data_IF_419414545375
#
_entry.id   IF_419414545375
#
_cell.length_a   1.000
_cell.length_b   1.000
_cell.length_c   1.000
_cell.angle_alpha   90.00
_cell.angle_beta   90.00
_cell.angle_gamma   90.00
#
_symmetry.space_group_name_H-M   'P 1'
#
loop_
_entity.id
_entity.type
_entity.pdbx_description
1 polymer ?
#
# COMPACT_ATOMS: atom_id res chain seq x y z
N UNK A 1 12.13 19.67 8.91
CA UNK A 1 12.06 20.23 10.22
C UNK A 1 10.89 20.11 11.07
N UNK A 2 10.18 21.10 10.79
CA UNK A 2 8.32 20.76 11.09
C UNK A 2 7.82 19.68 11.45
N UNK A 3 7.92 18.46 10.68
CA UNK A 3 7.93 17.16 10.83
C UNK A 3 8.34 16.19 12.23
N UNK A 4 9.90 16.84 12.04
CA UNK A 4 10.74 16.40 13.01
C UNK A 4 10.14 16.67 14.70
N UNK A 5 9.38 17.76 14.56
CA UNK A 5 8.87 18.77 16.00
C UNK A 5 7.42 18.19 16.15
N UNK A 6 7.08 17.69 14.84
CA UNK A 6 5.76 16.87 15.08
C UNK A 6 5.69 15.57 15.64
N UNK A 7 6.52 15.10 15.00
CA UNK A 7 6.89 13.33 15.76
C UNK A 7 7.12 13.45 16.84
N UNK A 8 8.55 13.94 17.40
CA UNK A 8 8.33 14.77 18.79
C UNK A 8 7.59 14.77 20.03
N UNK A 9 6.26 15.73 19.08
CA UNK A 9 5.35 15.69 19.77
C UNK A 9 4.50 14.38 20.27
N UNK A 10 4.45 13.38 19.48
CA UNK A 10 3.54 12.42 19.12
C UNK A 10 4.33 11.13 20.40
N UNK A 11 5.37 11.25 20.57
CA UNK A 11 6.28 10.95 22.17
C UNK A 11 6.23 11.29 23.21
N UNK A 12 5.55 12.51 22.99
CA UNK A 12 5.73 12.87 24.49
C UNK A 12 4.19 13.52 25.24
N UNK A 13 3.28 12.32 25.08
CA UNK A 13 2.03 11.58 25.89
C UNK A 13 2.22 9.96 26.32
N UNK A 14 0.92 10.08 28.03
CA UNK A 14 1.49 8.58 28.09
C UNK A 14 1.14 7.68 27.92
N UNK A 15 0.81 7.49 26.78
CA UNK A 15 0.33 6.34 25.98
C UNK A 15 1.05 6.63 24.09
N UNK A 16 2.36 6.93 24.21
CA UNK A 16 2.52 7.43 22.76
C UNK A 16 2.96 5.93 22.14
N UNK A 17 2.75 6.36 20.52
CA UNK A 17 3.06 5.04 19.44
C UNK A 17 3.89 4.35 20.16
N UNK A 18 3.95 3.20 19.75
CA UNK A 18 5.68 2.29 20.02
C UNK A 18 6.61 2.64 18.93
N UNK A 19 7.66 2.47 20.40
CA UNK A 19 9.09 3.05 19.96
C UNK A 19 9.80 2.46 18.66
N UNK A 20 9.27 1.49 18.02
CA UNK A 20 9.26 0.84 16.60
C UNK A 20 9.14 1.44 15.84
N UNK A 21 7.63 1.82 15.87
CA UNK A 21 6.46 2.69 14.52
C UNK A 21 7.31 3.99 14.62
N UNK A 22 7.63 5.05 16.19
CA UNK A 22 7.94 6.23 15.99
C UNK A 22 9.65 5.90 15.04
N UNK A 23 10.60 5.21 15.30
CA UNK A 23 11.44 4.68 14.81
C UNK A 23 11.64 4.81 13.14
N UNK A 24 10.22 4.20 12.77
CA UNK A 24 9.71 4.11 11.11
C UNK A 24 9.58 4.99 10.97
N UNK A 25 8.66 6.12 11.52
CA UNK A 25 8.47 7.23 11.23
C UNK A 25 9.32 8.57 10.81
N UNK A 26 10.48 8.36 11.58
CA UNK A 26 11.72 9.07 11.65
C UNK A 26 12.34 8.67 10.80
N UNK A 27 12.67 7.60 10.57
CA UNK A 27 13.48 6.92 9.03
C UNK A 27 13.05 7.15 8.06
N UNK A 28 11.58 6.56 7.65
CA UNK A 28 10.56 6.82 6.35
C UNK A 28 10.39 8.41 6.05
N UNK A 29 10.20 9.09 6.56
CA UNK A 29 9.34 10.40 6.98
C UNK A 29 10.34 11.47 6.88
N UNK A 30 11.37 11.38 8.49
CA UNK A 30 12.42 12.85 8.68
C UNK A 30 13.52 12.71 8.09
N UNK A 31 14.09 10.93 8.38
CA UNK A 31 15.44 10.84 7.97
C UNK A 31 15.46 11.13 6.07
N UNK A 32 14.41 9.82 5.46
CA UNK A 32 14.05 10.34 4.15
C UNK A 32 13.96 11.81 3.38
N UNK A 33 13.66 12.41 4.12
CA UNK A 33 13.25 14.07 3.57
C UNK A 33 14.92 14.85 3.76
N UNK A 34 15.34 14.58 4.95
CA UNK A 34 16.76 14.90 5.47
C UNK A 34 17.72 14.45 3.91
N UNK A 35 17.47 12.89 4.46
CA UNK A 35 18.60 12.14 3.11
C UNK A 35 18.51 12.37 1.75
N UNK A 36 16.74 12.26 1.22
CA UNK A 36 16.62 13.34 -0.28
C UNK A 36 17.75 15.12 -0.68
N UNK A 37 16.82 15.63 0.98
CA UNK A 37 18.04 16.76 1.04
C UNK A 37 19.31 16.79 0.68
N UNK A 38 19.98 15.81 1.31
CA UNK A 38 21.65 15.38 0.77
C UNK A 38 22.03 14.78 -0.21
N UNK A 39 21.38 13.55 -0.75
CA UNK A 39 21.34 12.60 -1.73
C UNK A 39 20.67 13.25 -3.25
N UNK A 40 19.61 14.24 -3.22
CA UNK A 40 19.49 15.24 -4.42
C UNK A 40 20.45 16.30 -4.55
N UNK A 41 21.74 16.55 -3.35
CA UNK A 41 22.83 17.61 -3.34
C UNK A 41 24.18 16.50 -3.98
N UNK A 42 24.04 15.04 -3.82
CA UNK A 42 24.99 14.02 -3.76
C UNK A 42 25.92 13.96 -5.11
N UNK A 43 26.79 14.51 -5.04
CA UNK A 43 27.67 14.24 -6.52
C UNK A 43 27.91 12.86 -6.81
N UNK A 44 27.56 11.60 -6.18
CA UNK A 44 27.69 10.49 -6.71
C UNK A 44 29.02 9.85 -6.18
N UNK A 45 29.69 8.41 -6.74
CA UNK A 45 30.80 7.79 -5.92
C UNK A 45 31.78 8.30 -6.47
N UNK A 46 32.32 9.19 -7.47
CA UNK A 46 33.02 9.44 -7.69
C UNK A 46 32.57 11.32 -8.16
N UNK A 47 33.76 12.38 -7.83
CA UNK A 47 33.70 13.35 -8.01
C UNK A 47 34.42 14.21 -8.81
N UNK A 48 34.85 15.37 -9.89
CA UNK A 48 35.67 16.20 -10.38
C UNK A 48 37.04 16.22 -9.11
N UNK A 49 38.13 16.49 -9.53
CA UNK A 49 39.49 17.00 -8.88
C UNK A 49 39.62 18.17 -8.43
N UNK A 50 40.09 18.75 -7.40
CA UNK A 50 39.73 19.68 -7.18
C UNK A 50 41.42 21.02 -7.25
N UNK A 51 42.08 19.58 -7.86
CA UNK A 51 43.34 20.32 -8.34
C UNK A 51 43.25 20.90 -9.96
N UNK A 52 43.58 22.28 -10.08
CA UNK A 52 44.17 23.00 -11.11
C UNK A 52 45.25 22.63 -11.98
N UNK A 53 44.91 22.54 -13.57
CA UNK A 53 46.12 22.28 -14.56
C UNK A 53 45.50 20.94 -15.24
N UNK A 54 46.35 19.94 -15.86
CA UNK A 54 46.20 19.33 -16.66
C UNK A 54 45.44 17.56 -15.95
N UNK A 55 45.32 17.77 -14.59
CA UNK A 55 44.13 16.98 -14.09
C UNK A 55 42.77 17.13 -13.79
N UNK A 56 42.04 18.18 -14.15
CA UNK A 56 40.58 18.55 -14.26
C UNK A 56 39.46 18.01 -14.28
N UNK A 57 40.16 16.88 -15.49
CA UNK A 57 38.94 15.47 -15.53
C UNK A 57 39.06 14.71 -14.83
N UNK A 58 40.30 14.31 -14.19
CA UNK A 58 40.10 12.85 -13.22
C UNK A 58 39.14 13.07 -12.28
N UNK A 59 38.62 12.10 -12.59
CA UNK A 59 37.58 11.33 -11.09
C UNK A 59 38.02 10.40 -9.90
N UNK A 60 37.51 11.53 -8.65
CA UNK A 60 38.05 11.14 -7.42
C UNK A 60 36.92 10.74 -6.41
N UNK A 61 37.70 9.24 -5.97
CA UNK A 61 36.48 8.76 -4.97
C UNK A 61 35.74 9.61 -3.89
N UNK A 62 34.89 9.39 -3.81
CA UNK A 62 34.13 10.30 -2.29
C UNK A 62 34.41 9.05 -1.41
N UNK A 63 35.17 7.67 -1.28
CA UNK A 63 35.09 6.71 -0.18
C UNK A 63 33.74 6.16 0.38
N UNK A 64 32.52 6.44 -0.45
CA UNK A 64 31.61 5.93 0.33
C UNK A 64 30.91 4.82 -0.04
N UNK A 65 31.56 4.27 -1.29
CA UNK A 65 30.91 3.23 -1.60
C UNK A 65 31.11 1.52 -0.51
N UNK A 66 32.04 1.53 -0.21
CA UNK A 66 31.47 0.58 0.80
C UNK A 66 30.37 0.08 1.64
N UNK A 67 30.13 1.53 2.22
CA UNK A 67 29.07 1.47 3.04
C UNK A 67 27.67 1.12 2.51
N UNK A 68 27.52 1.39 0.68
CA UNK A 68 26.56 0.77 0.04
C UNK A 68 26.44 -0.16 -0.23
N UNK A 69 27.49 -0.73 -0.34
CA UNK A 69 27.53 -2.39 -0.40
C UNK A 69 27.09 -2.92 0.87
N UNK A 70 27.39 -2.73 1.95
CA UNK A 70 26.93 -3.34 3.04
C UNK A 70 25.40 -3.12 3.17
N UNK A 71 24.53 -2.05 3.18
CA UNK A 71 23.19 -1.83 2.97
C UNK A 71 22.74 -2.71 1.76
N UNK A 72 22.99 -2.99 0.72
CA UNK A 72 22.95 -4.09 -0.11
C UNK A 72 22.62 -5.38 0.47
N UNK A 73 23.71 -5.71 1.12
CA UNK A 73 23.65 -7.01 1.37
C UNK A 73 22.41 -7.80 2.37
N UNK A 74 22.61 -6.33 3.00
CA UNK A 74 21.40 -6.74 4.43
C UNK A 74 19.59 -6.63 3.87
N UNK A 75 19.72 -6.34 2.49
CA UNK A 75 18.17 -6.40 1.86
C UNK A 75 18.24 -7.34 1.14
N UNK A 76 18.92 -8.29 0.81
CA UNK A 76 19.25 -9.30 -0.46
C UNK A 76 18.85 -10.53 0.34
N UNK A 77 19.80 -10.47 1.62
CA UNK A 77 19.15 -11.63 2.83
C UNK A 77 17.88 -11.88 3.09
N UNK A 78 16.92 -10.62 3.55
CA UNK A 78 15.74 -10.48 3.79
C UNK A 78 15.08 -11.40 2.98
N UNK A 79 15.35 -11.78 1.38
CA UNK A 79 13.95 -12.01 0.39
C UNK A 79 14.07 -13.73 0.10
N UNK A 80 14.60 -14.51 1.17
CA UNK A 80 14.44 -16.29 0.41
C UNK A 80 13.82 -16.48 2.05
N UNK A 81 12.92 -17.00 1.59
CA UNK A 81 11.67 -18.30 2.06
C UNK A 81 10.20 -17.96 1.45
N UNK A 82 9.79 -18.88 0.57
CA UNK A 82 9.94 -20.41 0.52
C UNK A 82 8.32 -21.00 0.75
N UNK A 83 8.03 -21.26 -0.55
CA UNK A 83 6.61 -22.33 -1.06
C UNK A 83 6.69 -24.08 -0.70
N UNK A 84 5.66 -24.39 0.24
CA UNK A 84 4.93 -25.10 -1.17
C UNK A 84 3.17 -25.03 -0.27
N UNK A 85 2.37 -25.57 -0.51
CA UNK A 85 1.92 -26.09 -2.22
C UNK A 85 0.75 -27.68 -2.12
N UNK A 86 0.00 -27.76 -2.78
CA UNK A 86 -0.87 -28.60 -3.63
C UNK A 86 -1.82 -29.37 -2.68
N UNK A 87 -2.69 -29.72 -3.82
CA UNK A 87 -3.91 -31.03 -3.86
C UNK A 87 -5.32 -31.34 -3.16
N UNK A 88 -6.18 -31.68 -4.12
CA UNK A 88 -7.58 -32.27 -3.86
C UNK A 88 -7.31 -33.76 -3.49
N UNK A 89 -8.42 -34.10 -2.94
CA UNK A 89 -9.49 -35.29 -3.01
C UNK A 89 -10.72 -35.56 -2.44
N UNK A 90 -11.16 -36.49 -2.88
CA UNK A 90 -13.09 -36.57 -2.67
C UNK A 90 -13.62 -37.56 -2.06
N UNK A 91 -14.45 -37.54 -1.31
CA UNK A 91 -16.02 -38.64 -0.83
C UNK A 91 -16.19 -39.08 0.17
N UNK A 92 -17.33 -38.92 0.51
CA UNK A 92 -18.11 -39.53 1.57
C UNK A 92 -17.91 -40.31 2.53
N UNK A 93 -18.30 -39.25 3.92
CA UNK A 93 -19.14 -40.37 4.82
C UNK A 93 -19.67 -38.70 5.79
N UNK A 94 -20.67 -38.43 5.99
CA UNK A 94 -21.31 -37.43 6.94
C UNK A 94 -21.44 -37.62 8.25
N UNK A 95 -20.93 -37.01 9.49
CA UNK A 95 -21.80 -35.99 10.61
C UNK A 95 -21.38 -34.62 10.29
N UNK A 96 -22.37 -33.82 10.95
CA UNK A 96 -21.93 -32.16 11.47
C UNK A 96 -21.65 -31.32 10.91
N UNK A 97 -22.24 -30.40 10.47
CA UNK A 97 -22.38 -29.38 9.45
C UNK A 97 -22.10 -27.73 10.84
N UNK A 98 -21.14 -26.75 9.90
CA UNK A 98 -21.21 -25.53 10.53
C UNK A 98 -21.12 -24.83 9.42
N UNK A 99 -21.73 -23.61 9.30
CA UNK A 99 -22.05 -22.48 8.83
C UNK A 99 -21.83 -20.85 9.32
N UNK A 100 -22.44 -20.00 8.33
CA UNK A 100 -22.02 -18.74 8.65
C UNK A 100 -22.20 -17.59 7.65
N UNK A 101 -23.12 -16.53 8.08
CA UNK A 101 -23.53 -15.30 7.32
C UNK A 101 -23.51 -13.73 7.97
N UNK A 102 -23.53 -12.92 7.35
CA UNK A 102 -24.15 -11.69 7.32
C UNK A 102 -25.35 -10.78 7.55
N UNK A 103 -25.83 -10.71 8.82
CA UNK A 103 -27.52 -9.99 8.40
C UNK A 103 -27.55 -9.07 8.78
N UNK A 104 -28.45 -7.91 8.25
CA UNK A 104 -28.64 -6.90 8.36
C UNK A 104 -30.15 -6.45 8.66
N UNK A 105 -30.20 -6.23 10.44
CA UNK A 105 -31.53 -5.98 10.65
C UNK A 105 -31.77 -4.49 11.50
N UNK A 106 -32.41 -3.95 11.71
CA UNK A 106 -32.85 -2.69 12.02
C UNK A 106 -31.33 -1.29 12.04
N UNK A 107 -30.56 -1.74 10.95
CA UNK A 107 -29.69 -1.13 10.54
C UNK A 107 -28.38 -1.10 10.95
N UNK A 108 -28.38 -2.71 12.05
CA UNK A 108 -27.11 -3.06 12.35
C UNK A 108 -26.99 -3.93 11.59
N UNK A 109 -25.41 -4.40 11.94
CA UNK A 109 -24.86 -5.42 10.19
C UNK A 109 -24.31 -6.46 11.77
N UNK A 110 -25.01 -7.32 11.92
CA UNK A 110 -24.62 -8.52 12.71
C UNK A 110 -24.33 -9.85 11.65
N UNK A 111 -23.37 -10.38 12.22
CA UNK A 111 -21.68 -11.89 11.81
C UNK A 111 -22.78 -12.87 12.23
N UNK A 112 -23.92 -13.62 11.49
CA UNK A 112 -24.56 -14.92 12.51
C UNK A 112 -23.40 -16.42 11.97
N UNK A 113 -23.68 -17.22 13.15
CA UNK A 113 -23.49 -18.63 13.19
C UNK A 113 -23.95 -19.57 13.15
N UNK A 114 -23.81 -20.51 12.43
CA UNK A 114 -25.16 -21.50 12.54
C UNK A 114 -24.36 -23.34 13.28
N UNK A 115 -24.97 -23.70 13.49
CA UNK A 115 -24.25 -25.18 13.93
C UNK A 115 -25.47 -26.14 13.77
N UNK A 116 -25.36 -27.35 12.68
CA UNK A 116 -26.27 -28.53 12.82
C UNK A 116 -25.55 -30.12 13.76
N UNK A 117 -25.89 -30.77 14.71
CA UNK A 117 -25.44 -31.84 14.81
C UNK A 117 -25.86 -33.15 14.93
N UNK A 118 -25.54 -33.86 13.99
CA UNK A 118 -25.95 -35.43 13.50
C UNK A 118 -25.52 -36.44 13.81
N UNK A 119 -26.38 -37.39 14.59
CA UNK A 119 -26.26 -39.00 14.98
C UNK A 119 -26.57 -39.81 13.41
N UNK A 120 -25.40 -40.29 12.77
CA UNK A 120 -26.17 -41.11 11.24
C UNK A 120 -26.30 -39.87 10.29
N UNK A 121 -27.79 -40.58 10.34
CA UNK A 121 -28.45 -39.45 9.35
C UNK A 121 -29.65 -38.55 10.06
N UNK A 122 -29.53 -39.17 11.41
CA UNK A 122 -30.56 -38.06 12.38
C UNK A 122 -29.97 -36.43 12.80
N UNK A 123 -30.28 -35.76 12.82
CA UNK A 123 -30.23 -34.64 13.34
C UNK A 123 -30.74 -34.56 14.89
N UNK A 124 -29.49 -34.24 15.71
CA UNK A 124 -29.87 -34.44 16.85
C UNK A 124 -30.02 -33.26 17.65
N UNK A 125 -29.02 -32.19 17.37
CA UNK A 125 -29.29 -31.05 18.05
C UNK A 125 -28.67 -29.94 16.92
N UNK A 126 -29.62 -28.25 17.41
CA UNK A 126 -29.23 -27.30 16.46
C UNK A 126 -28.66 -26.29 17.23
N UNK A 127 -27.52 -25.41 16.82
CA UNK A 127 -27.98 -23.79 17.60
C UNK A 127 -27.51 -22.81 16.14
N UNK A 128 -27.50 -21.32 16.98
CA UNK A 128 -27.65 -20.56 16.02
C UNK A 128 -26.92 -18.97 16.84
N UNK A 129 -26.75 -18.19 16.49
CA UNK A 129 -26.38 -17.06 17.37
C UNK A 129 -25.94 -15.81 16.65
N UNK A 130 -25.43 -14.68 16.70
CA UNK A 130 -24.91 -13.55 16.46
C UNK A 130 -23.80 -12.61 17.43
N UNK A 131 -22.52 -12.57 16.75
CA UNK A 131 -21.51 -12.68 17.24
C UNK A 131 -21.18 -10.65 17.10
N UNK A 132 -20.36 -10.08 17.72
CA UNK A 132 -20.05 -8.58 17.55
C UNK A 132 -20.49 -8.23 16.35
N UNK A 133 -20.90 -6.96 15.89
CA UNK A 133 -21.13 -6.55 14.59
C UNK A 133 -20.07 -5.89 13.65
N UNK A 134 -18.69 -5.61 14.85
CA UNK A 134 -17.41 -5.09 14.38
C UNK A 134 -16.99 -6.45 13.42
N UNK A 135 -17.30 -7.72 13.80
CA UNK A 135 -17.00 -9.16 12.97
C UNK A 135 -16.84 -9.26 11.94
N UNK A 136 -16.08 -10.18 11.54
CA UNK A 136 -15.93 -10.78 10.40
C UNK A 136 -16.84 -12.29 10.06
N UNK A 137 -16.96 -12.80 9.32
CA UNK A 137 -17.43 -14.60 8.48
C UNK A 137 -16.55 -15.19 9.12
N UNK A 138 -15.22 -15.08 8.88
CA UNK A 138 -14.13 -16.07 9.53
C UNK A 138 -14.52 -16.21 11.37
N UNK A 139 -14.45 -14.53 11.49
CA UNK A 139 -14.67 -14.76 12.95
C UNK A 139 -15.54 -15.79 13.72
N UNK A 140 -17.04 -15.29 13.04
CA UNK A 140 -18.60 -16.47 13.61
C UNK A 140 -18.00 -18.03 12.57
N UNK A 141 -17.71 -18.16 11.74
CA UNK A 141 -17.46 -19.21 10.90
C UNK A 141 -16.41 -20.56 12.33
N UNK A 142 -15.50 -19.81 12.79
CA UNK A 142 -14.42 -20.09 14.09
C UNK A 142 -15.03 -20.68 15.24
N UNK A 143 -16.27 -19.93 15.63
CA UNK A 143 -16.72 -19.52 16.86
C UNK A 143 -18.30 -20.52 16.73
N UNK A 144 -18.98 -20.30 15.32
CA UNK A 144 -19.84 -21.29 15.35
C UNK A 144 -19.22 -22.95 15.31
N UNK A 145 -17.77 -23.01 14.74
CA UNK A 145 -17.34 -24.63 14.86
C UNK A 145 -17.56 -24.93 16.35
N UNK A 146 -16.96 -23.73 17.67
CA UNK A 146 -16.29 -24.10 17.95
C UNK A 146 -17.77 -24.58 19.31
N UNK A 147 -18.88 -23.61 19.09
CA UNK A 147 -19.92 -23.74 19.79
C UNK A 147 -20.77 -24.89 19.20
N UNK A 148 -20.31 -25.78 18.01
CA UNK A 148 -21.08 -26.73 17.20
C UNK A 148 -20.30 -27.96 18.14
N UNK A 149 -18.93 -28.05 18.15
CA UNK A 149 -18.02 -29.07 19.10
C UNK A 149 -18.48 -29.17 20.54
N UNK A 150 -18.60 -27.76 21.58
CA UNK A 150 -18.79 -28.00 22.37
C UNK A 150 -19.85 -28.89 22.58
N UNK A 151 -21.21 -28.59 21.91
CA UNK A 151 -22.71 -29.04 21.63
C UNK A 151 -22.72 -30.21 21.44
N UNK A 152 -21.79 -31.11 20.46
CA UNK A 152 -21.52 -32.15 20.24
C UNK A 152 -20.93 -33.04 21.63
N UNK A 153 -20.02 -33.22 21.99
CA UNK A 153 -19.31 -32.98 23.45
C UNK A 153 -20.62 -33.68 24.56
N UNK A 154 -21.26 -32.34 24.70
CA UNK A 154 -22.26 -32.72 25.83
C UNK A 154 -23.06 -34.15 25.15
N UNK A 155 -23.61 -33.97 24.11
CA UNK A 155 -24.15 -35.00 23.86
C UNK A 155 -23.72 -36.34 23.23
N UNK A 156 -22.15 -36.40 23.51
CA UNK A 156 -21.45 -37.71 23.16
C UNK A 156 -21.43 -39.20 24.48
N UNK A 157 -21.77 -40.18 24.29
CA UNK A 157 -21.59 -41.32 24.93
C UNK A 157 -20.20 -41.80 25.00
N UNK A 158 -19.60 -42.42 26.06
CA UNK A 158 -17.89 -42.83 25.59
C UNK A 158 -18.21 -44.34 24.98
N UNK A 159 -19.27 -44.36 24.27
CA UNK A 159 -18.82 -45.80 23.85
C UNK A 159 -19.21 -45.44 22.07
N UNK A 160 -19.34 -44.05 21.70
CA UNK A 160 -19.86 -43.84 20.58
C UNK A 160 -18.41 -43.60 19.41
N UNK A 161 -18.56 -43.51 18.14
CA UNK A 161 -17.36 -43.69 17.56
C UNK A 161 -16.68 -42.33 17.10
N UNK A 162 -15.85 -42.57 16.11
CA UNK A 162 -15.09 -41.14 15.89
C UNK A 162 -15.51 -39.65 15.55
N UNK A 163 -15.63 -38.73 16.73
CA UNK A 163 -16.58 -37.42 15.83
C UNK A 163 -15.79 -36.82 14.82
N UNK A 164 -16.41 -35.76 14.03
CA UNK A 164 -15.92 -35.16 12.43
C UNK A 164 -16.99 -34.17 12.85
N UNK A 165 -16.28 -32.78 12.37
CA UNK A 165 -16.28 -31.77 12.37
C UNK A 165 -16.69 -31.38 10.58
N UNK A 166 -17.36 -30.98 10.33
CA UNK A 166 -17.43 -30.65 8.91
C UNK A 166 -17.55 -28.69 8.43
N UNK A 167 -16.54 -28.57 7.82
CA UNK A 167 -16.61 -26.67 7.80
C UNK A 167 -15.80 -26.96 6.06
N UNK A 168 -17.12 -25.94 6.46
CA UNK A 168 -16.85 -24.82 4.46
C UNK A 168 -15.25 -24.16 4.12
N UNK A 169 -15.25 -23.17 5.37
CA UNK A 169 -14.50 -22.47 5.21
C UNK A 169 -13.24 -23.08 5.20
N UNK A 170 -12.35 -23.35 4.13
CA UNK A 170 -10.88 -23.61 3.27
C UNK A 170 -10.10 -22.95 4.60
N UNK A 171 -10.34 -21.50 5.05
CA UNK A 171 -9.51 -20.40 5.99
C UNK A 171 -9.40 -21.13 7.48
N UNK A 172 -10.54 -21.55 7.97
CA UNK A 172 -10.57 -21.67 9.25
C UNK A 172 -10.14 -23.11 9.15
N UNK A 173 -10.51 -23.97 8.18
CA UNK A 173 -9.91 -25.44 8.53
C UNK A 173 -8.48 -24.97 8.38
N UNK A 174 -7.30 -24.61 8.01
CA UNK A 174 -6.03 -24.04 7.79
C UNK A 174 -5.74 -23.86 9.63
N UNK A 175 -6.54 -22.78 9.91
CA UNK A 175 -6.07 -22.24 11.21
C UNK A 175 -6.34 -23.47 12.45
N UNK A 176 -7.68 -24.22 12.36
CA UNK A 176 -7.98 -25.22 13.40
C UNK A 176 -6.76 -26.31 13.38
N UNK A 177 -6.04 -26.50 11.80
CA UNK A 177 -4.89 -27.56 11.85
C UNK A 177 -3.53 -26.66 12.29
N UNK A 178 -3.55 -25.67 11.86
CA UNK A 178 -2.51 -25.07 12.51
C UNK A 178 -2.26 -23.91 13.40
N UNK A 179 -1.84 -22.93 12.94
CA UNK A 179 -1.70 -21.73 14.28
C UNK A 179 -3.10 -21.04 14.54
N UNK A 180 -3.27 -20.68 16.23
CA UNK A 180 -4.63 -19.89 15.97
C UNK A 180 -3.91 -18.42 15.39
N UNK A 181 -5.01 -17.62 14.95
CA UNK A 181 -4.90 -16.48 14.40
C UNK A 181 -5.29 -15.52 15.42
N UNK A 182 -4.68 -14.18 15.63
CA UNK A 182 -4.98 -12.85 16.27
C UNK A 182 -6.30 -12.79 16.84
N UNK A 183 -7.82 -12.53 15.72
CA UNK A 183 -8.37 -12.59 15.51
C UNK A 183 -9.45 -14.28 16.17
N UNK A 184 -10.68 -13.55 16.73
CA UNK A 184 -10.84 -14.66 17.59
C UNK A 184 -10.69 -16.33 18.23
N UNK A 185 -8.69 -15.08 18.81
CA UNK A 185 -8.07 -16.48 19.03
C UNK A 185 -8.20 -17.41 19.81
N UNK A 186 -9.21 -17.08 21.06
CA UNK A 186 -9.57 -17.94 22.20
C UNK A 186 -10.47 -19.20 21.69
N UNK A 187 -11.26 -18.95 20.54
CA UNK A 187 -11.66 -19.72 19.90
C UNK A 187 -11.20 -20.75 19.19
N UNK A 188 -10.32 -20.97 18.69
CA UNK A 188 -9.03 -21.43 17.76
C UNK A 188 -8.35 -22.26 19.10
N UNK A 189 -7.81 -21.44 19.75
CA UNK A 189 -7.36 -22.16 20.92
C UNK A 189 -7.87 -23.37 21.34
N UNK A 190 -9.05 -22.92 22.11
CA UNK A 190 -10.18 -24.18 22.91
C UNK A 190 -10.43 -25.13 21.71
N UNK A 191 -10.76 -25.11 20.29
CA UNK A 191 -10.97 -25.54 19.56
C UNK A 191 -9.33 -26.69 19.56
N UNK A 192 -8.33 -26.44 19.50
CA UNK A 192 -7.48 -26.89 18.98
C UNK A 192 -7.19 -28.29 20.84
N UNK A 193 -7.36 -27.46 21.79
CA UNK A 193 -7.48 -28.40 23.20
C UNK A 193 -8.37 -29.49 23.19
N UNK A 194 -9.97 -29.05 22.65
CA UNK A 194 -10.40 -29.95 22.25
C UNK A 194 -10.83 -31.46 20.89
N UNK A 195 -10.20 -30.59 20.06
CA UNK A 195 -9.69 -31.69 19.07
C UNK A 195 -8.53 -32.38 19.78
N UNK A 196 -7.30 -31.84 19.95
CA UNK A 196 -6.31 -32.91 20.48
C UNK A 196 -6.91 -34.10 21.25
N UNK A 197 -7.66 -33.13 22.39
CA UNK A 197 -8.06 -34.35 23.76
C UNK A 197 -9.27 -35.41 23.09
N UNK A 198 -10.15 -35.21 22.43
CA UNK A 198 -11.23 -36.43 21.90
C UNK A 198 -10.81 -36.74 20.61
N UNK A 199 -9.88 -36.14 19.90
CA UNK A 199 -9.16 -36.65 18.78
C UNK A 199 -10.39 -36.91 17.79
N UNK A 200 -11.07 -35.36 17.68
CA UNK A 200 -12.02 -34.96 16.62
C UNK A 200 -11.33 -35.12 15.55
N UNK A 201 -11.97 -35.44 14.43
CA UNK A 201 -11.44 -35.28 13.03
C UNK A 201 -12.15 -34.24 12.20
N UNK A 202 -11.09 -33.48 11.05
CA UNK A 202 -12.01 -32.25 10.39
C UNK A 202 -11.98 -32.57 9.19
N UNK A 203 -13.18 -32.45 8.56
CA UNK A 203 -13.70 -32.47 7.04
C UNK A 203 -13.97 -31.55 6.46
N UNK A 204 -13.55 -30.79 4.92
CA UNK A 204 -13.96 -29.64 3.86
C UNK A 204 -15.20 -30.54 3.22
N UNK A 205 -16.29 -29.56 3.61
CA UNK A 205 -17.51 -29.25 3.29
C UNK A 205 -18.09 -28.65 2.49
N UNK A 206 -18.11 -28.61 0.96
CA UNK A 206 -18.36 -27.30 0.26
C UNK A 206 -19.69 -27.08 0.23
N UNK A 207 -19.80 -25.42 0.88
CA UNK A 207 -21.10 -24.83 0.81
C UNK A 207 -22.03 -24.54 -0.26
N UNK A 208 -23.46 -24.72 -0.26
CA UNK A 208 -24.29 -24.18 -1.05
C UNK A 208 -24.28 -25.30 -2.13
N UNK A 209 -23.74 -26.72 -1.92
CA UNK A 209 -23.94 -27.66 -2.85
C UNK A 209 -24.59 -28.82 -2.67
N UNK A 210 -26.29 -28.66 -2.02
CA UNK A 210 -27.30 -29.54 -1.10
C UNK A 210 -26.87 -30.50 -0.48
N UNK A 211 -25.58 -29.84 0.50
CA UNK A 211 -25.07 -30.98 1.31
C UNK A 211 -25.86 -30.76 2.49
N UNK A 212 -26.96 -31.42 3.44
CA UNK A 212 -28.16 -31.24 4.10
C UNK A 212 -27.84 -30.32 5.20
N UNK A 213 -26.56 -30.97 5.82
CA UNK A 213 -25.90 -30.42 6.97
C UNK A 213 -25.34 -29.03 7.24
N UNK A 214 -24.76 -28.99 5.90
CA UNK A 214 -24.16 -27.23 5.80
C UNK A 214 -25.54 -26.42 5.52
N UNK A 215 -26.07 -26.81 4.47
CA UNK A 215 -27.40 -26.21 4.13
C UNK A 215 -28.19 -25.84 5.29
N UNK A 216 -28.71 -26.63 6.53
CA UNK A 216 -28.98 -26.44 7.55
C UNK A 216 -28.39 -25.55 8.40
N UNK A 217 -26.87 -25.21 8.34
CA UNK A 217 -26.12 -24.34 9.34
C UNK A 217 -25.36 -23.04 8.80
N UNK A 218 -25.62 -22.78 7.20
CA UNK A 218 -25.72 -21.97 6.79
C UNK A 218 -27.64 -20.92 6.66
N UNK A 219 -28.79 -22.00 6.97
CA UNK A 219 -29.92 -21.34 7.14
C UNK A 219 -30.01 -21.01 8.82
N UNK A 220 -28.96 -21.44 9.44
CA UNK A 220 -28.99 -21.37 10.83
C UNK A 220 -28.06 -19.85 10.88
N UNK A 221 -27.59 -19.50 10.67
CA UNK A 221 -26.60 -18.56 10.20
C UNK A 221 -27.37 -17.38 9.80
N UNK A 222 -27.83 -17.81 8.90
CA UNK A 222 -29.07 -16.47 8.34
C UNK A 222 -29.50 -16.08 9.44
N UNK A 223 -30.41 -17.55 9.75
CA UNK A 223 -31.32 -17.20 11.16
C UNK A 223 -31.16 -16.26 12.30
N UNK A 224 -29.31 -16.33 12.48
CA UNK A 224 -28.78 -15.93 13.75
C UNK A 224 -28.24 -14.56 13.57
N UNK A 225 -28.35 -14.52 12.57
CA UNK A 225 -27.47 -13.15 12.04
C UNK A 225 -29.45 -12.25 11.38
N UNK A 226 -29.90 -12.52 11.76
CA UNK A 226 -31.51 -12.17 11.34
C UNK A 226 -32.07 -11.64 12.54
N UNK A 227 -31.95 -12.63 13.96
CA UNK A 227 -32.48 -12.90 15.02
C UNK A 227 -32.33 -11.57 15.86
N UNK A 228 -31.51 -10.70 15.13
CA UNK A 228 -30.73 -8.92 16.34
C UNK A 228 -30.58 -9.23 17.24
N UNK A 229 -29.75 -10.26 18.35
CA UNK A 229 -29.74 -10.93 19.14
C UNK A 229 -28.47 -11.08 19.15
N UNK A 230 -27.47 -10.55 19.17
CA UNK A 230 -26.43 -10.39 19.98
C UNK A 230 -25.81 -11.95 21.31
N UNK A 231 -24.78 -12.86 20.98
CA UNK A 231 -24.80 -13.47 22.20
C UNK A 231 -24.17 -12.37 23.58
N UNK A 232 -23.87 -12.97 24.38
CA UNK A 232 -24.08 -12.67 25.69
C UNK A 232 -22.34 -13.21 26.43
N UNK A 233 -21.48 -13.87 25.89
CA UNK A 233 -20.58 -14.12 25.95
C UNK A 233 -19.54 -13.64 25.41
N UNK A 234 -18.13 -14.05 25.20
CA UNK A 234 -17.04 -13.69 24.61
C UNK A 234 -17.01 -13.24 23.00
N UNK A 235 -17.88 -13.61 22.10
CA UNK A 235 -18.03 -13.36 20.78
C UNK A 235 -19.00 -12.47 21.08
N UNK A 236 -19.40 -11.23 21.89
CA UNK A 236 -19.58 -10.57 22.14
C UNK A 236 -19.15 -9.31 22.19
N UNK A 237 -17.76 -9.49 22.43
CA UNK A 237 -16.64 -8.48 22.10
C UNK A 237 -16.31 -8.31 20.63
N UNK A 238 -15.89 -7.36 20.23
CA UNK A 238 -15.42 -6.55 18.79
C UNK A 238 -14.09 -7.32 18.71
N UNK A 239 -14.14 -8.22 17.49
CA UNK A 239 -12.53 -9.03 17.34
C UNK A 239 -11.35 -8.07 16.51
N UNK A 240 -10.00 -8.26 16.56
CA UNK A 240 -9.15 -7.64 16.97
C UNK A 240 -8.93 -6.87 14.75
N UNK A 241 -9.47 -8.31 13.88
CA UNK A 241 -10.09 -7.85 12.84
C UNK A 241 -10.99 -7.05 12.21
N UNK A 242 -11.79 -7.21 13.17
CA UNK A 242 -13.08 -5.73 13.35
C UNK A 242 -12.17 -4.48 13.68
N UNK A 243 -11.93 -4.27 14.10
CA UNK A 243 -11.23 -3.28 14.81
C UNK A 243 -10.03 -2.62 13.95
N UNK A 244 -9.27 -3.48 13.39
CA UNK A 244 -8.74 -3.20 12.50
C UNK A 244 -9.04 -2.54 11.32
N UNK A 245 -10.40 -3.47 10.39
CA UNK A 245 -10.88 -2.66 9.87
C UNK A 245 -11.54 -1.02 10.11
N UNK A 246 -12.73 -0.70 11.21
CA UNK A 246 -12.78 0.39 11.88
C UNK A 246 -11.48 1.39 11.58
N UNK A 247 -10.36 0.71 12.24
CA UNK A 247 -9.22 1.64 12.41
C UNK A 247 -8.45 1.89 10.46
N UNK A 248 -8.76 1.56 9.60
CA UNK A 248 -8.29 1.37 8.68
C UNK A 248 -9.46 2.43 7.77
N UNK A 249 -10.74 2.13 8.11
CA UNK A 249 -11.39 3.40 7.60
C UNK A 249 -11.26 5.16 8.19
N UNK A 250 -11.53 4.91 9.78
CA UNK A 250 -10.85 6.26 9.85
C UNK A 250 -9.71 6.69 9.63
N UNK A 251 -8.52 6.15 9.39
CA UNK A 251 -7.32 7.18 8.85
C UNK A 251 -8.00 6.95 7.16
N UNK A 252 -8.20 6.17 6.63
CA UNK A 252 -8.46 6.93 5.35
C UNK A 252 -9.14 8.04 5.35
N UNK A 253 -10.32 8.33 6.09
CA UNK A 253 -11.18 9.63 6.26
C UNK A 253 -10.45 10.93 6.50
N UNK A 254 -9.20 10.50 7.42
CA UNK A 254 -9.01 11.36 8.06
C UNK A 254 -7.40 11.82 7.13
N UNK A 255 -7.02 11.10 6.60
CA UNK A 255 -5.96 11.07 5.70
C UNK A 255 -6.34 12.20 4.63
N UNK A 256 -7.95 11.46 3.99
CA UNK A 256 -8.33 12.77 3.02
C UNK A 256 -8.82 13.95 3.46
N UNK A 257 -9.29 13.93 4.38
CA UNK A 257 -9.01 15.46 5.29
C UNK A 257 -7.90 16.35 5.57
N UNK A 258 -7.18 15.50 5.87
CA UNK A 258 -5.93 15.95 5.57
C UNK A 258 -5.52 16.40 4.68
N UNK A 259 -5.24 15.65 3.80
CA UNK A 259 -4.85 16.08 2.72
C UNK A 259 -5.60 17.31 1.86
N UNK A 260 -6.88 17.38 1.99
CA UNK A 260 -7.61 18.34 1.12
C UNK A 260 -7.64 19.60 2.18
N UNK A 261 -7.28 19.59 3.44
CA UNK A 261 -6.95 21.16 4.34
C UNK A 261 -5.01 21.52 3.89
N UNK A 262 -4.22 20.28 3.44
CA UNK A 262 -2.85 20.47 3.49
C UNK A 262 -2.51 21.47 1.70
N UNK A 263 -3.59 20.56 1.23
CA UNK A 263 -3.34 21.23 -0.15
C UNK A 263 -4.06 22.96 -0.75
N UNK A 264 -4.64 23.17 0.12
CA UNK A 264 -5.03 24.47 0.49
C UNK A 264 -3.78 25.26 0.55
N UNK A 265 -2.69 24.80 1.76
CA UNK A 265 -1.05 25.61 1.37
C UNK A 265 -0.22 25.73 0.44
N UNK A 266 -0.56 24.77 -0.19
CA UNK A 266 0.04 24.63 -1.47
C UNK A 266 0.64 25.56 -2.83
N UNK A 267 1.25 25.59 -3.30
CA UNK A 267 1.36 26.85 -4.27
C UNK A 267 1.20 26.44 -5.37
N UNK A 268 -0.06 27.45 -5.90
CA UNK A 268 -0.93 27.60 -7.07
C UNK A 268 -0.34 26.83 -8.06
N UNK A 269 0.91 26.82 -8.55
CA UNK A 269 1.51 25.88 -9.91
C UNK A 269 1.32 24.00 -9.27
N UNK A 270 1.61 24.02 -8.09
CA UNK A 270 1.53 22.88 -7.83
C UNK A 270 -0.38 22.32 -7.78
N UNK A 271 -1.01 23.52 -6.86
CA UNK A 271 -2.62 23.13 -7.48
C UNK A 271 -2.96 22.70 -8.78
N UNK A 272 -2.47 23.17 -9.85
CA UNK A 272 -2.38 22.52 -11.13
C UNK A 272 -2.68 21.82 -11.00
N UNK A 273 -1.84 20.93 -11.11
CA UNK A 273 -1.81 19.31 -11.19
C UNK A 273 -2.48 18.13 -11.03
N UNK A 274 -3.39 19.17 -9.80
CA UNK A 274 -4.33 18.01 -8.95
C UNK A 274 -4.25 16.68 -8.69
N UNK A 275 -2.61 16.59 -7.93
CA UNK A 275 -2.80 15.60 -7.62
C UNK A 275 -3.39 15.18 -6.37
N UNK A 276 -3.62 13.52 -6.04
CA UNK A 276 -4.06 12.68 -5.35
C UNK A 276 -3.22 12.98 -4.25
N UNK A 277 -3.42 12.39 -2.92
CA UNK A 277 -2.35 12.22 -2.11
C UNK A 277 -2.14 10.16 -1.96
N UNK A 278 -1.15 9.48 -2.04
CA UNK A 278 -1.03 8.07 -2.33
C UNK A 278 0.31 8.04 -0.49
N UNK A 279 -0.56 6.81 -0.24
CA UNK A 279 0.79 5.79 0.67
C UNK A 279 1.41 5.13 0.48
N UNK A 280 0.73 4.82 -0.81
CA UNK A 280 1.41 3.53 -1.63
C UNK A 280 2.49 4.09 -2.66
N UNK A 281 4.03 3.83 -2.78
CA UNK A 281 5.31 4.39 -3.51
C UNK A 281 4.20 4.51 -4.92
N UNK A 282 4.95 6.14 -5.61
CA UNK A 282 4.47 6.46 -6.36
C UNK A 282 5.46 5.83 -7.55
N UNK A 283 4.73 5.48 -8.71
CA UNK A 283 5.85 4.91 -9.79
C UNK A 283 6.71 5.59 -10.43
N UNK A 284 6.40 7.19 -10.34
CA UNK A 284 7.29 8.17 -10.57
C UNK A 284 8.85 7.81 -10.02
N UNK A 285 9.02 7.27 -8.72
CA UNK A 285 10.24 6.87 -8.04
C UNK A 285 11.16 5.60 -8.70
N UNK A 286 10.30 5.29 -9.80
CA UNK A 286 11.08 4.02 -10.54
C UNK A 286 12.09 4.66 -11.48
N UNK A 287 11.66 6.16 -11.92
CA UNK A 287 12.53 6.97 -13.06
C UNK A 287 14.00 6.76 -12.43
N UNK A 288 14.71 7.16 -13.73
CA UNK A 288 15.99 7.73 -13.91
C UNK A 288 16.43 8.80 -12.86
N UNK A 289 16.84 8.98 -11.89
CA UNK A 289 17.11 9.87 -11.02
C UNK A 289 17.05 11.42 -11.51
N UNK A 290 17.32 11.63 -13.28
CA UNK A 290 17.38 13.02 -13.83
C UNK A 290 16.36 13.18 -14.50
N UNK A 291 15.21 12.56 -14.59
CA UNK A 291 14.46 12.16 -15.53
C UNK A 291 12.94 12.59 -14.34
N UNK A 292 13.26 12.03 -12.76
CA UNK A 292 12.62 12.22 -11.91
C UNK A 292 12.72 13.89 -10.98
N UNK A 293 13.94 14.00 -11.22
CA UNK A 293 14.57 15.32 -11.01
C UNK A 293 13.33 16.39 -11.99
N UNK A 294 13.43 16.33 -13.21
CA UNK A 294 12.74 16.93 -14.08
C UNK A 294 11.20 17.02 -13.72
N UNK A 295 10.08 16.06 -13.58
CA UNK A 295 9.47 15.82 -13.17
C UNK A 295 8.72 16.34 -12.05
N UNK A 296 9.46 16.32 -10.95
CA UNK A 296 9.10 17.00 -9.80
C UNK A 296 9.70 18.82 -9.92
N UNK A 297 10.41 19.35 -10.56
CA UNK A 297 10.81 20.41 -10.77
C UNK A 297 9.56 21.25 -11.56
N UNK A 298 8.94 20.39 -12.55
CA UNK A 298 8.15 21.21 -13.04
C UNK A 298 6.85 20.75 -12.13
N UNK A 299 6.72 19.59 -11.88
CA UNK A 299 5.30 19.88 -10.70
C UNK A 299 4.95 20.66 -9.31
N UNK A 300 6.41 20.90 -8.98
CA UNK A 300 6.63 22.42 -8.14
C UNK A 300 6.81 23.59 -8.19
N UNK A 301 7.12 23.88 -9.49
CA UNK A 301 8.10 25.02 -10.42
C UNK A 301 9.06 25.54 -9.50
N UNK A 302 9.36 24.49 -8.60
CA UNK A 302 11.13 24.53 -8.15
C UNK A 302 12.45 23.98 -9.35
N UNK A 303 12.60 24.71 -9.88
CA UNK A 303 13.70 24.32 -10.71
C UNK A 303 14.23 25.40 -11.93
N UNK A 304 14.95 24.94 -12.96
CA UNK A 304 16.03 25.88 -13.71
C UNK A 304 14.93 26.68 -14.66
N UNK A 305 13.52 27.70 -13.80
CA UNK A 305 12.72 27.99 -14.49
C UNK A 305 12.47 29.81 -14.61
N UNK A 306 12.19 30.98 -15.50
CA UNK A 306 12.52 32.12 -15.14
C UNK A 306 11.83 32.56 -13.84
N UNK A 307 10.78 32.04 -13.25
CA UNK A 307 9.84 32.86 -12.52
C UNK A 307 10.63 32.09 -11.01
N UNK A 308 11.49 31.37 -10.40
CA UNK A 308 12.11 30.85 -9.43
C UNK A 308 13.72 31.92 -9.49
N UNK A 309 14.31 31.53 -10.11
CA UNK A 309 15.71 32.27 -10.42
C UNK A 309 15.50 34.11 -9.89
N UNK A 310 13.97 34.79 -10.59
CA UNK A 310 13.61 35.95 -10.38
C UNK A 310 13.00 35.61 -8.60
N UNK A 311 12.58 35.03 -8.19
CA UNK A 311 12.36 34.91 -6.87
C UNK A 311 13.04 34.39 -5.68
N UNK A 312 14.84 34.20 -6.01
CA UNK A 312 15.57 33.79 -5.45
C UNK A 312 16.79 34.53 -5.46
N UNK A 313 16.64 35.69 -6.67
CA UNK A 313 17.46 36.72 -6.58
C UNK A 313 19.01 36.04 -7.59
N UNK A 314 18.83 35.26 -8.39
CA UNK A 314 20.00 34.45 -9.22
C UNK A 314 19.98 35.45 -10.12
N UNK A 315 21.22 36.18 -10.27
CA UNK A 315 21.74 36.89 -11.30
C UNK A 315 22.71 36.52 -12.62
N UNK A 316 22.87 35.30 -12.45
CA UNK A 316 23.83 34.42 -13.43
C UNK A 316 22.89 33.51 -14.26
N UNK A 317 21.55 33.13 -13.91
CA UNK A 317 20.90 32.38 -14.28
C UNK A 317 20.09 32.55 -15.51
N UNK A 318 20.70 31.61 -16.75
CA UNK A 318 19.93 31.94 -18.17
C UNK A 318 18.29 31.74 -17.83
N UNK A 319 17.89 32.91 -17.62
CA UNK A 319 16.07 32.83 -17.88
C UNK A 319 15.41 31.95 -19.16
N UNK A 320 15.94 32.49 -19.95
CA UNK A 320 15.54 31.80 -21.61
C UNK A 320 15.84 30.47 -21.98
N UNK A 321 14.86 29.71 -22.58
CA UNK A 321 15.37 28.47 -23.15
C UNK A 321 16.67 28.73 -24.87
N UNK A 322 16.47 28.27 -25.34
CA UNK A 322 17.17 28.28 -26.71
C UNK A 322 16.50 28.55 -27.69
N UNK A 323 14.66 28.10 -27.74
CA UNK A 323 14.33 28.73 -28.79
C UNK A 323 13.69 30.61 -28.21
N UNK A 324 14.41 31.26 -27.43
CA UNK A 324 14.62 32.74 -27.13
C UNK A 324 13.34 32.72 -25.79
N UNK A 325 12.30 31.87 -25.44
CA UNK A 325 11.11 31.88 -24.85
C UNK A 325 11.35 32.01 -23.39
N UNK A 326 11.03 32.50 -22.29
CA UNK A 326 11.37 32.27 -21.02
C UNK A 326 11.09 30.72 -20.58
N UNK A 327 11.77 29.96 -19.86
CA UNK A 327 11.55 28.92 -18.96
C UNK A 327 10.59 29.05 -17.79
N UNK A 328 9.38 27.87 -18.37
CA UNK A 328 8.20 27.71 -17.46
C UNK A 328 8.15 25.96 -17.43
N UNK A 329 7.44 26.01 -16.25
CA UNK A 329 7.22 24.41 -15.47
C UNK A 329 6.91 24.04 -17.14
N UNK A 330 5.93 24.21 -17.71
CA UNK A 330 5.08 23.55 -19.01
C UNK A 330 6.11 23.89 -20.17
N UNK A 331 6.92 25.23 -20.97
CA UNK A 331 7.84 25.38 -21.64
C UNK A 331 8.34 24.42 -22.39
N UNK A 332 8.59 23.33 -22.05
CA UNK A 332 9.41 22.26 -22.75
C UNK A 332 8.06 21.05 -23.89
N UNK A 333 7.08 21.39 -23.73
CA UNK A 333 5.95 20.99 -24.67
C UNK A 333 5.59 22.25 -25.56
N UNK A 334 5.69 23.59 -25.49
CA UNK A 334 5.70 24.85 -25.81
C UNK A 334 7.22 25.34 -26.96
N UNK A 335 8.29 24.78 -26.38
CA UNK A 335 9.39 25.12 -27.27
C UNK A 335 9.33 24.31 -29.13
N UNK A 336 9.55 24.97 -29.71
CA UNK A 336 9.59 25.03 -31.16
C UNK A 336 11.26 24.12 -31.61
N UNK A 337 11.83 23.70 -30.43
CA UNK A 337 12.55 22.58 -30.39
C UNK A 337 12.57 21.25 -30.15
N UNK A 338 11.30 21.04 -29.05
CA UNK A 338 10.59 20.19 -28.47
C UNK A 338 9.80 19.35 -29.86
N UNK A 339 8.91 20.64 -30.26
CA UNK A 339 7.76 20.38 -31.39
C UNK A 339 8.50 20.36 -32.46
N UNK A 340 9.54 20.42 -33.13
CA UNK A 340 9.96 19.72 -34.44
C UNK A 340 10.23 18.54 -34.52
N UNK A 341 10.46 18.28 -33.52
CA UNK A 341 9.83 16.36 -32.64
C UNK A 341 9.10 15.43 -32.38
N UNK A 342 7.53 16.90 -32.45
CA UNK A 342 6.05 15.82 -32.37
C UNK A 342 6.02 14.22 -32.60
N UNK A 343 6.43 14.36 -34.07
CA UNK A 343 6.27 12.98 -34.52
C UNK A 343 6.55 11.84 -33.84
N UNK A 344 7.54 11.91 -33.13
CA UNK A 344 8.35 10.53 -32.50
C UNK A 344 7.71 11.15 -30.56
N UNK A 345 6.69 11.98 -30.36
CA UNK A 345 6.33 11.92 -29.00
C UNK A 345 5.43 10.90 -28.45
N UNK A 346 5.72 10.91 -27.38
CA UNK A 346 4.52 9.91 -26.90
C UNK A 346 3.20 10.11 -26.40
N UNK A 347 2.31 9.39 -26.43
CA UNK A 347 1.20 9.46 -26.67
C UNK A 347 0.57 10.58 -27.43
N UNK A 348 1.26 11.35 -28.27
CA UNK A 348 1.14 12.35 -29.19
C UNK A 348 -0.77 12.74 -29.62
N UNK A 349 -0.89 14.25 -29.18
CA UNK A 349 -2.03 14.55 -29.64
C UNK A 349 -2.01 14.55 -31.09
N UNK A 350 -2.99 15.24 -31.70
CA UNK A 350 -3.59 15.35 -33.08
C UNK A 350 -2.69 16.42 -33.91
N UNK A 351 -2.08 17.47 -33.07
CA UNK A 351 -1.34 18.44 -33.12
C UNK A 351 -0.33 19.06 -32.15
N UNK A 352 0.58 20.20 -32.36
CA UNK A 352 1.37 20.07 -31.15
C UNK A 352 0.38 21.31 -30.24
N UNK A 353 0.75 21.19 -28.99
CA UNK A 353 0.24 21.90 -27.81
C UNK A 353 0.22 23.39 -28.31
N UNK A 354 -0.20 24.46 -28.17
CA UNK A 354 -0.49 25.58 -28.72
C UNK A 354 -1.09 26.80 -28.08
N UNK A 355 -2.25 25.60 -26.96
CA UNK A 355 -2.52 27.00 -25.93
C UNK A 355 -2.06 26.07 -24.35
N UNK A 356 -2.20 26.66 -23.26
CA UNK A 356 -1.36 26.29 -21.58
C UNK A 356 -2.51 25.10 -21.16
N UNK A 357 -3.71 25.14 -21.79
CA UNK A 357 -4.70 24.00 -21.39
C UNK A 357 -4.22 22.61 -21.86
N UNK A 358 -3.84 22.97 -23.33
CA UNK A 358 -3.80 21.45 -24.35
C UNK A 358 -2.40 21.10 -23.54
N UNK A 359 -1.35 21.75 -23.36
CA UNK A 359 0.26 21.81 -22.79
C UNK A 359 -0.14 20.87 -21.54
N UNK A 360 -0.85 21.36 -20.68
CA UNK A 360 -1.30 20.59 -19.36
C UNK A 360 -2.08 19.66 -19.42
N UNK A 361 -2.98 19.86 -20.22
CA UNK A 361 -3.58 17.98 -20.19
C UNK A 361 -2.62 16.96 -20.79
N UNK A 362 -1.53 17.74 -21.95
CA UNK A 362 -0.78 16.36 -22.25
C UNK A 362 0.37 16.14 -21.88
N UNK A 363 0.87 17.11 -20.36
CA UNK A 363 1.70 17.06 -19.75
C UNK A 363 1.38 16.34 -18.50
N UNK A 364 -0.21 16.36 -17.83
CA UNK A 364 -0.45 15.37 -16.64
C UNK A 364 -0.80 13.97 -17.67
N UNK A 365 -0.98 13.67 -18.69
CA UNK A 365 -1.48 12.53 -19.39
C UNK A 365 0.07 12.00 -19.24
N UNK A 366 1.47 12.33 -19.97
CA UNK A 366 2.69 11.52 -19.83
C UNK A 366 3.19 11.78 -18.36
N UNK A 367 2.85 12.58 -17.39
CA UNK A 367 3.25 12.44 -16.21
C UNK A 367 2.71 11.35 -15.00
N UNK A 368 1.66 11.03 -15.39
CA UNK A 368 0.76 10.08 -14.96
C UNK A 368 1.24 8.36 -15.34
N UNK A 369 1.81 8.27 -16.20
CA UNK A 369 2.67 7.22 -16.89
C UNK A 369 4.09 7.56 -16.77
N UNK A 370 4.84 7.57 -15.87
CA UNK A 370 6.71 8.17 -15.97
C UNK A 370 7.44 7.73 -17.26
N UNK A 371 7.25 6.52 -17.56
CA UNK A 371 8.02 6.01 -18.70
C UNK A 371 7.66 6.76 -20.15
N UNK A 372 6.07 7.52 -20.19
CA UNK A 372 5.94 8.11 -21.07
C UNK A 372 6.51 9.42 -21.08
N UNK A 373 7.15 9.45 -19.64
CA UNK A 373 7.48 11.31 -19.59
C UNK A 373 8.81 11.23 -19.70
N UNK A 374 9.51 10.04 -19.65
CA UNK A 374 11.06 10.00 -19.46
C UNK A 374 11.09 9.79 -21.38
N UNK A 375 10.57 8.38 -21.86
CA UNK A 375 10.77 9.04 -23.42
C UNK A 375 10.53 10.09 -23.94
N UNK A 376 9.63 10.81 -23.46
CA UNK A 376 9.27 12.51 -23.64
C UNK A 376 10.65 12.85 -23.71
N UNK A 377 11.07 12.52 -22.50
CA UNK A 377 12.79 13.73 -22.26
C UNK A 377 13.43 13.13 -23.21
N UNK A 378 13.80 12.23 -23.28
CA UNK A 378 14.70 11.17 -24.66
C UNK A 378 14.52 11.56 -25.63
N UNK A 379 13.74 11.61 -26.42
CA UNK A 379 12.86 12.16 -27.71
C UNK A 379 13.52 13.32 -27.92
N UNK A 380 12.49 14.53 -27.08
CA UNK A 380 13.03 15.90 -27.16
C UNK A 380 13.99 16.13 -27.08
N UNK A 381 14.69 15.50 -26.25
CA UNK A 381 16.46 16.20 -25.71
C UNK A 381 16.85 17.36 -25.04
N UNK A 382 15.76 17.97 -24.76
CA UNK A 382 15.42 19.02 -24.53
C UNK A 382 15.99 19.84 -23.28
N UNK A 383 16.37 19.30 -22.04
CA UNK A 383 17.12 19.67 -20.84
C UNK A 383 19.31 19.35 -21.28
N UNK A 384 19.09 18.34 -22.42
CA UNK A 384 20.34 18.14 -22.75
C UNK A 384 21.40 19.41 -23.81
N UNK A 385 20.08 19.47 -24.50
CA UNK A 385 20.46 20.44 -25.51
C UNK A 385 20.53 21.97 -25.10
N UNK A 386 19.77 22.13 -23.99
CA UNK A 386 20.10 23.70 -23.56
C UNK A 386 21.59 23.43 -22.79
N UNK A 387 21.64 22.73 -21.83
CA UNK A 387 22.63 22.49 -20.94
C UNK A 387 24.02 22.05 -21.68
N UNK A 388 24.33 21.43 -22.85
CA UNK A 388 25.32 21.86 -23.61
C UNK A 388 25.84 23.22 -23.99
N UNK A 389 24.81 23.65 -24.11
CA UNK A 389 24.92 25.31 -24.90
C UNK A 389 25.75 26.02 -23.58
N UNK A 390 24.76 26.03 -22.82
CA UNK A 390 25.05 26.92 -21.54
C UNK A 390 27.09 26.39 -21.23
N UNK A 391 26.97 25.65 -21.02
CA UNK A 391 28.40 24.67 -20.93
C UNK A 391 29.35 25.64 -22.53
N UNK A 392 29.26 25.47 -23.32
CA UNK A 392 29.91 26.34 -24.44
C UNK A 392 29.79 27.72 -24.45
N UNK A 393 28.81 28.54 -23.89
CA UNK A 393 28.48 29.93 -23.88
C UNK A 393 29.64 30.75 -22.77
N UNK A 394 29.86 29.24 -21.41
CA UNK A 394 30.27 29.85 -20.52
C UNK A 394 31.89 30.12 -20.58
N UNK A 395 32.66 28.86 -21.62
CA UNK A 395 33.97 28.90 -22.24
C UNK A 395 34.21 29.94 -23.02
N UNK A 396 33.37 30.32 -23.88
CA UNK A 396 33.42 31.63 -25.36
C UNK A 396 33.66 32.92 -24.02
N UNK A 397 32.58 32.83 -23.06
CA UNK A 397 32.68 34.60 -22.68
C UNK A 397 34.45 34.75 -20.96
N UNK A 398 34.65 33.11 -20.84
CA UNK A 398 36.05 33.26 -20.12
C UNK A 398 37.12 33.51 -20.98
N UNK A 399 37.11 33.89 -22.40
CA UNK A 399 38.03 34.10 -22.90
C UNK A 399 38.33 35.53 -23.03
N UNK A 400 38.27 36.40 -22.44
CA UNK A 400 38.61 38.34 -22.74
C UNK A 400 39.51 38.10 -23.06
N UNK A 401 40.33 39.29 -23.73
CA UNK A 401 41.51 39.55 -24.19
C UNK A 401 42.60 39.60 -23.36
N UNK A 402 43.73 39.61 -23.55
CA UNK A 402 45.20 39.95 -23.17
C UNK A 402 45.14 41.55 -23.04
#
# INVERSE_FOLDING_TARGET
MKLARHIKGLAGVKFGPPAASLRKAVVTCVQSSALYGSEVWYGGRLKPSSAGGYNRNQLVSTRLGPLIEEVDRAIVLAAKRGSPGLAHSAYSKRPSGCGATVGINDGAKLVGYGYAVYRGQSLVRTGSGAINSTSHVFDAEAIGALKGLQCALEILQPSEGQLWMCIDSTSVIWCMRANAPNTSQWAFLECHTLIDRYKVGIIWSPGHMGIEGNEMADELADAGANEGRMDNDRSAEPTISGIGTTARALANVTTSDWWSRSYTGLSASYREWELGYAIAEPSELRLPRTSLHRLLAARTAHGDFAQYHRRFGHSDAELNCLCGYKKTPEHFVFCEISQRKFHAWPEKPDRPPSRPEEGRKYLNAIMAHPELFENFLIVTQYFTLNARESQTRDRTSSGGPQ
#
